data_IF_506868932096
#
_entry.id   IF_506868932096
#
_cell.length_a   1.000
_cell.length_b   1.000
_cell.length_c   1.000
_cell.angle_alpha   90.00
_cell.angle_beta   90.00
_cell.angle_gamma   90.00
#
_symmetry.space_group_name_H-M   'P 1'
#
loop_
_entity.id
_entity.type
_entity.pdbx_description
1 polymer ?
#
# COMPACT_ATOMS: atom_id res chain seq x y z
N UNK A 1 -45.52 37.01 33.63
CA UNK A 1 -44.31 37.72 33.57
C UNK A 1 -43.52 36.62 32.58
N UNK A 2 -43.53 36.77 30.90
CA UNK A 2 -43.02 36.02 29.67
C UNK A 2 -41.96 35.23 29.60
N UNK A 3 -41.91 34.02 29.58
CA UNK A 3 -40.85 33.34 28.79
C UNK A 3 -40.03 33.73 27.75
N UNK A 4 -38.47 34.40 27.93
CA UNK A 4 -37.64 34.42 26.84
C UNK A 4 -36.59 33.70 26.46
N UNK A 5 -36.95 32.58 26.42
CA UNK A 5 -36.16 31.42 25.54
C UNK A 5 -35.94 31.74 24.20
N UNK A 6 -35.40 32.50 23.56
CA UNK A 6 -35.26 32.08 21.85
C UNK A 6 -35.11 31.05 21.83
N UNK A 7 -35.38 30.14 21.38
CA UNK A 7 -34.57 28.79 20.72
C UNK A 7 -34.32 29.28 19.28
N UNK A 8 -33.49 30.24 18.62
CA UNK A 8 -33.56 30.53 16.92
C UNK A 8 -32.62 30.03 16.99
N UNK A 9 -32.94 29.36 15.78
CA UNK A 9 -32.09 28.69 15.22
C UNK A 9 -31.87 27.35 15.17
N UNK A 10 -33.47 26.07 15.47
CA UNK A 10 -33.72 24.49 14.97
C UNK A 10 -33.65 23.92 13.69
N UNK A 11 -33.65 24.61 12.95
CA UNK A 11 -33.17 24.63 11.24
C UNK A 11 -32.00 24.26 10.82
N UNK A 12 -31.07 24.39 11.25
CA UNK A 12 -29.54 23.16 10.74
C UNK A 12 -30.18 22.09 10.04
N UNK A 13 -30.31 21.46 9.11
CA UNK A 13 -30.20 20.20 8.47
C UNK A 13 -29.51 19.79 9.48
N UNK A 14 -30.79 18.53 9.99
CA UNK A 14 -30.30 17.20 10.65
C UNK A 14 -28.91 16.56 10.56
N UNK A 15 -28.69 16.73 9.20
CA UNK A 15 -27.31 16.10 8.88
C UNK A 15 -26.04 16.65 9.37
N UNK A 16 -25.94 18.16 9.59
CA UNK A 16 -24.79 18.42 10.14
C UNK A 16 -24.14 18.74 11.44
N UNK A 17 -23.99 17.47 12.16
CA UNK A 17 -24.07 17.18 13.24
C UNK A 17 -21.97 16.69 13.50
N UNK A 18 -21.62 17.11 14.56
CA UNK A 18 -20.20 16.26 15.05
C UNK A 18 -20.64 15.46 15.64
N UNK A 19 -19.91 14.20 15.01
CA UNK A 19 -20.91 12.91 15.65
C UNK A 19 -19.63 12.08 16.46
N UNK A 20 -18.47 13.03 17.01
CA UNK A 20 -17.38 12.65 17.82
C UNK A 20 -17.18 14.22 18.79
N UNK A 21 -17.49 14.22 19.83
CA UNK A 21 -16.97 15.59 20.76
C UNK A 21 -15.65 15.60 21.15
N UNK A 22 -14.34 15.81 20.00
CA UNK A 22 -13.39 15.50 20.82
C UNK A 22 -13.36 17.26 21.00
N UNK A 23 -12.50 17.20 22.25
CA UNK A 23 -12.11 18.12 22.91
C UNK A 23 -10.91 18.81 22.87
N UNK A 24 -10.31 18.70 21.78
CA UNK A 24 -8.95 18.89 21.67
C UNK A 24 -8.82 19.49 19.94
N UNK A 25 -8.10 20.67 19.67
CA UNK A 25 -7.73 21.12 18.77
C UNK A 25 -7.17 19.77 17.57
N UNK A 26 -8.12 19.72 16.62
CA UNK A 26 -7.99 18.32 15.71
C UNK A 26 -6.49 18.73 14.85
N UNK A 27 -6.07 20.45 14.47
CA UNK A 27 -5.18 20.84 13.74
C UNK A 27 -4.07 20.54 14.57
N UNK A 28 -3.92 20.27 16.12
CA UNK A 28 -2.40 20.71 16.68
C UNK A 28 -2.49 18.84 17.44
N UNK A 29 -3.20 17.98 17.45
CA UNK A 29 -3.35 16.70 17.19
C UNK A 29 -3.23 15.54 16.34
N UNK A 30 -3.91 15.48 15.80
CA UNK A 30 -4.02 14.85 14.65
C UNK A 30 -3.00 15.04 13.43
N UNK A 31 -2.43 16.40 12.96
CA UNK A 31 -1.54 16.83 11.90
C UNK A 31 -0.10 15.83 12.38
N UNK A 32 0.41 16.07 13.61
CA UNK A 32 1.79 15.67 13.47
C UNK A 32 1.47 13.74 13.53
N UNK A 33 0.72 13.59 13.83
CA UNK A 33 0.36 11.75 14.34
C UNK A 33 0.52 11.06 12.22
N UNK A 34 -0.96 12.06 11.73
CA UNK A 34 -0.79 11.51 10.33
C UNK A 34 0.87 11.70 9.24
N UNK A 35 1.33 13.04 9.94
CA UNK A 35 2.47 13.36 9.28
C UNK A 35 3.55 11.97 9.75
N UNK A 36 3.69 11.73 11.04
CA UNK A 36 4.61 10.31 11.61
C UNK A 36 4.13 9.46 10.28
N UNK A 37 2.65 8.89 10.67
CA UNK A 37 2.23 7.68 9.68
C UNK A 37 2.76 7.62 8.20
N UNK A 38 2.65 8.71 7.84
CA UNK A 38 2.74 8.67 6.31
C UNK A 38 4.36 8.56 6.22
N UNK A 39 5.63 9.11 7.12
CA UNK A 39 6.66 9.78 6.81
C UNK A 39 7.28 7.58 7.32
N UNK A 40 6.60 6.83 8.24
CA UNK A 40 7.13 5.46 8.42
C UNK A 40 6.21 4.73 7.26
N UNK A 41 5.29 4.84 6.81
CA UNK A 41 4.78 4.54 5.38
C UNK A 41 5.83 4.46 4.35
N UNK A 42 6.25 5.98 3.83
CA UNK A 42 7.56 6.09 3.03
C UNK A 42 8.62 5.10 3.16
N UNK A 43 8.69 5.41 4.46
CA UNK A 43 9.91 4.79 4.66
C UNK A 43 10.12 3.23 4.61
N UNK A 44 9.17 2.76 5.18
CA UNK A 44 8.48 0.79 4.74
C UNK A 44 8.55 0.56 3.57
N UNK A 45 7.97 1.32 2.85
CA UNK A 45 7.84 1.63 1.39
C UNK A 45 9.16 1.03 0.11
N UNK A 46 10.26 2.23 0.85
CA UNK A 46 11.03 2.39 0.26
C UNK A 46 12.61 1.19 0.45
N UNK A 47 12.57 0.90 1.57
CA UNK A 47 13.02 -0.44 2.05
C UNK A 47 12.61 -1.75 1.18
N UNK A 48 10.89 -1.62 1.21
CA UNK A 48 10.93 -3.17 0.38
C UNK A 48 10.89 -2.70 -0.92
N UNK A 49 10.91 -1.88 -1.82
CA UNK A 49 10.84 -2.17 -2.77
C UNK A 49 12.01 -1.28 -3.51
N UNK A 50 13.31 -1.26 -2.67
CA UNK A 50 14.34 -0.65 -2.65
C UNK A 50 13.90 0.97 -3.97
N UNK A 51 13.68 1.75 -4.06
CA UNK A 51 12.71 2.46 -5.09
C UNK A 51 12.52 3.95 -3.84
N UNK A 52 13.71 4.94 -4.10
CA UNK A 52 13.06 6.20 -3.73
C UNK A 52 11.80 6.81 -4.50
N UNK A 53 10.80 7.10 -3.55
CA UNK A 53 9.83 7.61 -4.25
C UNK A 53 9.90 8.99 -4.33
N UNK A 54 10.62 9.80 -3.75
CA UNK A 54 10.77 11.04 -3.69
C UNK A 54 11.67 11.91 -4.39
N UNK A 55 12.35 11.03 -5.07
CA UNK A 55 13.88 11.83 -6.19
C UNK A 55 13.08 10.65 -7.64
N UNK A 56 12.11 9.55 -7.51
CA UNK A 56 11.82 8.84 -8.57
C UNK A 56 12.73 8.26 -9.10
N UNK A 57 13.78 7.64 -8.28
CA UNK A 57 15.09 6.85 -8.66
C UNK A 57 15.11 5.29 -8.16
N UNK A 58 15.16 4.71 -8.70
CA UNK A 58 15.33 3.07 -8.33
C UNK A 58 16.83 3.24 -7.41
N UNK A 59 16.61 2.93 -6.00
CA UNK A 59 18.13 2.00 -5.50
C UNK A 59 18.96 1.03 -5.70
N UNK A 60 19.82 0.85 -5.17
CA UNK A 60 20.41 -0.43 -5.13
C UNK A 60 19.73 -1.97 -4.36
N UNK A 61 19.44 -2.56 -4.82
CA UNK A 61 18.40 -3.74 -3.76
C UNK A 61 18.25 -5.00 -4.53
N UNK A 62 17.38 -5.29 -3.97
CA UNK A 62 16.37 -6.64 -4.33
C UNK A 62 15.70 -7.02 -5.71
N UNK A 63 15.12 -5.50 -6.39
CA UNK A 63 14.53 -5.03 -7.33
C UNK A 63 15.31 -4.10 -8.27
N UNK A 64 15.06 -4.77 -9.84
CA UNK A 64 16.04 -3.99 -10.68
C UNK A 64 14.86 -3.63 -11.38
N UNK A 65 14.46 -1.99 -11.27
CA UNK A 65 13.71 -1.22 -11.61
C UNK A 65 14.48 -0.98 -13.28
N UNK A 66 13.61 -0.70 -14.20
CA UNK A 66 13.61 -0.36 -15.73
C UNK A 66 12.60 0.71 -16.08
N UNK A 67 12.93 1.53 -16.63
CA UNK A 67 11.69 2.75 -17.47
C UNK A 67 11.58 2.02 -18.80
N UNK A 68 10.38 1.91 -18.84
CA UNK A 68 9.62 1.01 -20.23
C UNK A 68 8.65 2.37 -20.87
N UNK A 69 9.22 2.34 -22.30
CA UNK A 69 8.83 3.34 -23.12
C UNK A 69 7.29 2.59 -23.14
N UNK A 70 6.37 4.12 -23.54
CA UNK A 70 5.11 3.42 -23.90
C UNK A 70 5.14 2.94 -25.46
N UNK A 71 5.54 2.71 -26.21
CA UNK A 71 6.04 2.06 -27.78
C UNK A 71 6.22 0.51 -27.34
N UNK A 72 6.79 0.32 -26.46
CA UNK A 72 6.74 -1.57 -25.91
C UNK A 72 5.30 -2.45 -25.37
N UNK A 73 4.13 -1.51 -24.78
CA UNK A 73 2.98 -1.97 -24.44
C UNK A 73 2.36 -2.99 -25.28
N UNK A 74 2.74 -2.89 -25.96
CA UNK A 74 1.85 -4.12 -26.81
C UNK A 74 2.53 -5.41 -26.94
N UNK A 75 2.67 -6.52 -26.05
CA UNK A 75 2.57 -7.24 -25.79
C UNK A 75 1.76 -8.21 -25.16
N UNK A 76 0.50 -8.81 -25.44
CA UNK A 76 0.23 -10.20 -25.17
C UNK A 76 0.66 -10.71 -24.45
N UNK A 77 0.27 -11.22 -23.16
CA UNK A 77 -0.11 -12.33 -22.06
C UNK A 77 -0.12 -13.58 -22.92
N UNK A 78 1.06 -14.29 -23.09
CA UNK A 78 1.33 -15.38 -23.59
C UNK A 78 1.46 -16.51 -22.23
N UNK A 79 0.25 -16.86 -21.88
CA UNK A 79 0.93 -17.83 -20.49
C UNK A 79 1.72 -19.09 -20.99
N UNK A 80 3.03 -18.86 -20.69
CA UNK A 80 4.08 -19.57 -20.76
C UNK A 80 4.18 -20.39 -20.07
N UNK A 81 3.81 -21.38 -19.44
CA UNK A 81 3.86 -21.89 -18.09
C UNK A 81 4.91 -23.06 -18.30
N UNK A 82 5.83 -23.33 -18.95
CA UNK A 82 7.41 -23.97 -18.54
C UNK A 82 8.38 -23.62 -17.77
N UNK A 83 8.11 -23.84 -16.38
CA UNK A 83 8.98 -24.23 -15.64
C UNK A 83 9.94 -25.26 -15.83
N UNK A 84 10.58 -25.37 -16.78
CA UNK A 84 11.55 -26.64 -16.83
C UNK A 84 12.56 -26.72 -15.55
N UNK A 85 12.33 -27.81 -14.66
CA UNK A 85 13.29 -27.61 -13.46
C UNK A 85 14.49 -28.56 -13.95
N UNK A 86 15.29 -27.72 -13.91
CA UNK A 86 16.78 -27.57 -14.10
C UNK A 86 17.40 -27.93 -12.61
N UNK A 87 17.37 -29.05 -12.30
CA UNK A 87 17.79 -29.84 -11.23
C UNK A 87 17.11 -31.20 -10.42
N UNK A 88 17.00 -31.90 -10.41
CA UNK A 88 16.83 -33.19 -10.11
C UNK A 88 17.49 -33.82 -10.37
N UNK A 89 19.03 -34.13 -9.33
CA UNK A 89 19.44 -35.08 -8.97
C UNK A 89 19.97 -36.65 -9.60
N UNK A 90 20.86 -37.10 -9.69
CA UNK A 90 21.05 -38.30 -10.18
C UNK A 90 20.65 -39.11 -8.87
N UNK A 91 19.88 -39.91 -9.20
CA UNK A 91 19.61 -41.51 -7.98
C UNK A 91 20.12 -42.46 -8.65
N UNK A 92 21.74 -43.11 -8.50
CA UNK A 92 22.24 -44.37 -8.89
C UNK A 92 21.60 -45.45 -8.29
N UNK A 93 22.09 -46.68 -9.45
CA UNK A 93 21.40 -47.86 -9.76
C UNK A 93 21.07 -48.70 -8.75
N UNK A 94 19.95 -49.68 -9.20
CA UNK A 94 20.02 -50.84 -7.95
C UNK A 94 18.67 -51.53 -8.29
N UNK A 95 18.79 -52.28 -9.65
CA UNK A 95 18.15 -53.74 -10.09
C UNK A 95 18.23 -54.67 -8.84
N UNK A 96 16.71 -55.12 -8.66
CA UNK A 96 16.24 -56.25 -7.80
C UNK A 96 14.88 -56.86 -8.16
N UNK A 97 15.17 -57.80 -9.05
CA UNK A 97 15.01 -58.71 -9.72
C UNK A 97 13.34 -59.21 -8.97
N UNK A 98 12.34 -59.84 -9.62
CA UNK A 98 11.03 -60.32 -9.75
C UNK A 98 11.30 -61.53 -9.07
N UNK A 99 10.36 -62.14 -8.48
CA UNK A 99 9.82 -63.45 -8.20
C UNK A 99 8.57 -63.30 -7.02
#
# INVERSE_FOLDING_TARGET
MANNGSTENRNRTRVRRRLFQDDVNDEVTCTPILQQEFKCSIAEAREKWNFDFENETPLEGNWIWTKVSNENNNNEMEDNHNATIAGTTEIDDGDHNAT
#
